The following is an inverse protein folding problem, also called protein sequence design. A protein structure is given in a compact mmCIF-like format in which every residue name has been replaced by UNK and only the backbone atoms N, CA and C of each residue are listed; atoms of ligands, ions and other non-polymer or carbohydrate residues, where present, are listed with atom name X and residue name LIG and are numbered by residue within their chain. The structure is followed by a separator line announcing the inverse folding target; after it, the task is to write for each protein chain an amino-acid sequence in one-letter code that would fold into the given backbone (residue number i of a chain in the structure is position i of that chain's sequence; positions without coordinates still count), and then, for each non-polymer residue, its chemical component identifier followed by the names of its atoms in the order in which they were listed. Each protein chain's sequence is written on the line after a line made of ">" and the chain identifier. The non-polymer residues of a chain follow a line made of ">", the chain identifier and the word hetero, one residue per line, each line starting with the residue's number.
data_IF_644654018327
#
_entry.id   IF_644654018327
#
_cell.length_a   1.000
_cell.length_b   1.000
_cell.length_c   1.000
_cell.angle_alpha   90.00
_cell.angle_beta   90.00
_cell.angle_gamma   90.00
#
_symmetry.space_group_name_H-M   'P 1'
#
loop_
_entity.id
_entity.type
_entity.pdbx_description
1 polymer ?
#
# COMPACT_ATOMS: atom_id res chain seq x y z
N UNK A 1 19.75 -5.39 21.09
CA UNK A 1 18.85 -5.69 21.30
C UNK A 1 18.23 -6.72 19.94
N UNK A 2 17.31 -7.55 20.32
CA UNK A 2 17.04 -8.47 19.43
C UNK A 2 15.11 -8.05 19.55
N UNK A 3 15.55 -8.12 17.77
CA UNK A 3 13.82 -7.46 17.19
C UNK A 3 13.07 -9.01 17.23
N UNK A 4 12.29 -9.35 17.84
CA UNK A 4 11.47 -10.75 17.60
C UNK A 4 10.18 -9.97 16.41
N UNK A 5 9.92 -9.17 16.23
CA UNK A 5 8.71 -9.11 15.02
C UNK A 5 9.29 -7.84 14.17
N UNK A 6 8.74 -7.99 12.90
CA UNK A 6 9.14 -6.99 12.01
C UNK A 6 7.64 -6.78 10.97
N UNK A 7 7.72 -5.20 10.88
CA UNK A 7 6.34 -4.88 10.46
C UNK A 7 6.80 -3.74 8.91
N UNK A 8 6.17 -4.82 7.82
CA UNK A 8 6.28 -4.13 6.78
C UNK A 8 6.08 -2.78 5.94
N UNK A 9 6.49 -1.80 5.08
CA UNK A 9 5.32 -0.94 4.57
C UNK A 9 5.22 -2.37 3.54
N UNK A 10 4.11 -1.80 2.53
CA UNK A 10 3.50 -2.59 1.32
C UNK A 10 4.16 -2.28 -0.05
N UNK A 11 3.58 -1.28 -0.51
CA UNK A 11 4.09 -0.91 -1.67
C UNK A 11 5.29 0.13 -1.49
N UNK A 12 6.25 -0.27 -2.48
CA UNK A 12 8.12 0.07 -2.86
C UNK A 12 8.66 -0.72 -2.05
N UNK A 13 8.03 -1.72 -1.08
CA UNK A 13 9.01 -2.32 0.72
C UNK A 13 8.63 -3.79 -0.01
N UNK A 14 7.40 -4.27 0.18
CA UNK A 14 7.30 -6.14 -0.21
C UNK A 14 6.83 -6.23 -1.75
N UNK A 15 5.82 -5.34 -2.04
CA UNK A 15 5.96 -5.31 -3.53
C UNK A 15 6.23 -4.34 -4.61
N UNK A 16 6.39 -4.51 -5.86
CA UNK A 16 6.56 -3.48 -6.84
C UNK A 16 5.18 -3.41 -7.34
N UNK A 17 4.28 -2.30 -6.81
CA UNK A 17 2.98 -2.34 -7.60
C UNK A 17 2.44 -0.98 -8.23
N UNK A 18 4.12 -0.29 -8.45
CA UNK A 18 4.01 0.72 -9.37
C UNK A 18 3.28 0.96 -10.53
N UNK A 19 3.47 -0.24 -11.26
CA UNK A 19 3.19 -0.99 -13.02
C UNK A 19 1.09 -0.68 -12.92
N UNK A 20 0.39 -1.27 -12.14
CA UNK A 20 -0.64 -1.58 -11.39
C UNK A 20 -1.53 0.03 -11.17
N UNK A 21 -0.51 0.92 -10.31
CA UNK A 21 -0.89 1.62 -9.82
C UNK A 21 -1.25 3.19 -11.09
N UNK A 22 0.07 3.33 -11.95
CA UNK A 22 0.40 3.95 -12.73
C UNK A 22 -0.80 4.00 -14.22
N UNK A 23 -0.97 2.84 -14.58
CA UNK A 23 -1.96 2.16 -15.76
C UNK A 23 -3.32 2.72 -15.07
N UNK A 24 -3.38 2.94 -13.74
CA UNK A 24 -5.10 2.91 -13.32
C UNK A 24 -5.28 4.68 -12.82
N UNK A 25 -4.09 5.15 -12.65
CA UNK A 25 -4.07 6.75 -12.71
C UNK A 25 -4.54 7.39 -13.98
N UNK A 26 -3.22 6.34 -15.22
CA UNK A 26 -4.09 6.93 -16.27
C UNK A 26 -5.57 6.28 -16.96
N UNK A 27 -5.55 5.38 -16.43
CA UNK A 27 -6.61 5.33 -16.94
C UNK A 27 -8.02 6.31 -16.29
N UNK A 28 -7.92 7.15 -15.29
CA UNK A 28 -8.37 7.94 -14.74
C UNK A 28 -8.44 8.82 -15.29
N UNK A 29 -7.25 9.23 -15.65
CA UNK A 29 -7.06 10.61 -16.26
C UNK A 29 -7.25 10.98 -17.98
N UNK A 30 -7.38 9.79 -18.26
CA UNK A 30 -7.65 9.49 -19.89
C UNK A 30 -9.35 9.60 -20.19
N UNK A 31 -9.78 8.69 -19.17
CA UNK A 31 -11.72 8.79 -19.13
C UNK A 31 -12.32 10.73 -18.08
N UNK A 32 -11.39 10.96 -18.09
CA UNK A 32 -11.12 12.78 -18.20
C UNK A 32 -11.05 13.43 -19.23
N UNK A 33 -10.56 13.49 -19.75
CA UNK A 33 -9.45 13.85 -20.95
C UNK A 33 -8.33 14.78 -20.28
N UNK A 34 -7.85 14.29 -19.26
CA UNK A 34 -6.61 14.99 -18.52
C UNK A 34 -5.01 14.58 -19.23
N UNK A 35 -3.83 15.61 -19.28
CA UNK A 35 -2.88 14.58 -19.82
C UNK A 35 -2.25 13.24 -18.72
N UNK A 36 -1.54 12.19 -19.59
CA UNK A 36 -0.69 11.84 -18.76
C UNK A 36 0.15 12.04 -18.03
N UNK A 37 0.29 10.83 -17.12
CA UNK A 37 1.64 11.30 -16.35
C UNK A 37 2.10 9.79 -16.56
N UNK A 38 3.81 9.90 -16.60
CA UNK A 38 4.70 9.33 -16.57
C UNK A 38 5.13 8.68 -15.34
N UNK A 39 5.72 7.34 -15.35
CA UNK A 39 5.51 6.31 -14.46
C UNK A 39 6.26 7.07 -13.93
N UNK A 40 7.79 7.55 -13.66
CA UNK A 40 8.41 8.40 -12.79
C UNK A 40 7.52 9.58 -11.61
N UNK A 41 6.83 10.17 -12.86
CA UNK A 41 5.82 11.04 -11.87
C UNK A 41 5.52 10.74 -10.86
N UNK A 42 4.13 9.54 -11.18
CA UNK A 42 3.34 8.62 -10.49
C UNK A 42 4.25 7.82 -9.26
N UNK A 43 5.55 7.52 -9.52
CA UNK A 43 6.47 7.35 -8.32
C UNK A 43 6.90 8.23 -7.48
N UNK A 44 6.96 9.14 -7.69
CA UNK A 44 7.04 10.60 -6.72
C UNK A 44 5.78 10.78 -6.06
N UNK A 45 4.75 10.33 -6.47
CA UNK A 45 3.58 10.75 -6.25
C UNK A 45 2.98 9.53 -5.06
N UNK A 46 3.60 8.48 -5.24
CA UNK A 46 3.45 7.11 -4.18
C UNK A 46 3.75 7.57 -2.74
N UNK A 47 3.35 7.23 -2.00
CA UNK A 47 3.18 6.83 -0.41
C UNK A 47 2.15 7.68 0.44
N UNK A 48 1.64 8.93 -0.11
CA UNK A 48 0.93 9.46 0.80
C UNK A 48 -1.23 8.98 0.88
N UNK A 49 -1.12 7.27 0.51
CA UNK A 49 -2.57 6.90 -0.11
C UNK A 49 -3.13 7.80 -1.36
N UNK A 50 -4.46 7.16 -1.63
CA UNK A 50 -4.58 7.27 -2.89
C UNK A 50 -5.78 8.45 -3.49
N UNK A 51 -5.50 9.34 -2.41
CA UNK A 51 -6.11 10.81 -2.52
C UNK A 51 -5.28 11.88 -3.19
N UNK A 52 -3.92 11.43 -2.21
CA UNK A 52 -2.71 12.84 -2.98
C UNK A 52 -1.84 12.45 -4.28
N UNK A 53 -2.01 10.84 -4.37
CA UNK A 53 -1.82 10.28 -5.34
C UNK A 53 -2.66 11.26 -6.64
N UNK A 54 -3.84 10.91 -6.55
CA UNK A 54 -5.08 11.41 -7.57
C UNK A 54 -4.77 12.99 -7.35
N UNK A 55 -4.79 13.40 -6.40
CA UNK A 55 -4.47 15.40 -6.13
C UNK A 55 -3.20 15.67 -6.81
N UNK A 56 -2.35 14.87 -6.79
CA UNK A 56 -0.62 15.52 -7.45
C UNK A 56 -0.65 14.91 -8.66
N UNK A 57 -1.65 13.94 -9.28
CA UNK A 57 -2.06 13.44 -11.07
C UNK A 57 -2.12 14.48 -11.69
N UNK A 58 -3.46 15.50 -11.34
CA UNK A 58 -4.37 16.01 -11.50
C UNK A 58 -3.55 17.75 -11.83
N UNK A 59 -4.22 18.38 -13.06
CA UNK A 59 -3.57 19.37 -13.20
C UNK A 59 -3.95 20.28 -11.82
N UNK A 60 -3.33 21.57 -11.55
CA UNK A 60 -3.46 22.62 -11.16
C UNK A 60 -4.77 23.06 -10.96
N UNK A 61 -5.41 23.54 -9.75
CA UNK A 61 -6.56 24.34 -9.81
C UNK A 61 -7.89 23.29 -10.43
N UNK A 62 -7.79 22.33 -10.56
CA UNK A 62 -9.02 20.97 -10.95
C UNK A 62 -9.73 21.20 -9.81
N UNK A 63 -11.04 21.34 -10.35
CA UNK A 63 -12.38 21.42 -8.98
C UNK A 63 -12.62 20.28 -8.55
N UNK A 64 -12.98 20.61 -7.61
CA UNK A 64 -13.65 19.14 -6.17
C UNK A 64 -13.99 18.25 -7.16
N UNK A 65 -15.11 18.38 -7.87
CA UNK A 65 -16.02 17.51 -8.95
C UNK A 65 -15.14 16.69 -9.78
N UNK A 66 -14.22 17.28 -10.26
CA UNK A 66 -13.48 16.62 -11.28
C UNK A 66 -12.52 15.08 -10.39
N UNK A 67 -11.60 15.98 -9.63
CA UNK A 67 -11.18 15.47 -8.18
C UNK A 67 -12.11 14.28 -8.00
N UNK A 68 -12.51 13.89 -7.44
CA UNK A 68 -13.66 13.36 -6.77
C UNK A 68 -14.64 12.45 -7.93
N UNK A 69 -14.59 12.94 -9.15
CA UNK A 69 -14.76 11.91 -10.49
C UNK A 69 -13.36 10.88 -10.67
N UNK A 70 -12.26 11.63 -10.52
CA UNK A 70 -11.01 11.00 -11.02
C UNK A 70 -11.12 10.16 -10.00
N UNK A 71 -11.03 10.40 -8.95
CA UNK A 71 -10.88 9.19 -7.57
C UNK A 71 -11.63 7.99 -8.06
N UNK A 72 -13.02 8.41 -7.96
CA UNK A 72 -13.55 7.28 -8.22
C UNK A 72 -13.55 6.33 -9.44
N UNK A 73 -13.21 7.27 -10.62
CA UNK A 73 -12.59 6.04 -11.40
C UNK A 73 -11.58 5.41 -11.39
N UNK A 74 -10.74 6.03 -10.72
CA UNK A 74 -9.58 5.10 -10.23
C UNK A 74 -9.81 4.16 -9.13
N UNK A 75 -10.35 4.11 -8.41
CA UNK A 75 -10.89 2.96 -7.13
C UNK A 75 -11.47 1.69 -8.25
N UNK A 76 -12.07 2.26 -9.25
CA UNK A 76 -12.91 1.30 -9.69
C UNK A 76 -12.00 0.29 -10.39
N UNK A 77 -11.08 0.91 -11.15
CA UNK A 77 -10.12 0.40 -12.14
C UNK A 77 -9.10 -0.35 -11.43
N UNK A 78 -8.35 -0.07 -10.56
CA UNK A 78 -7.45 -0.17 -9.35
C UNK A 78 -7.72 -1.66 -8.81
N UNK A 79 -9.18 -1.46 -7.75
CA UNK A 79 -9.68 -2.47 -7.26
C UNK A 79 -9.92 -4.13 -8.50
N UNK A 80 -9.83 -3.65 -9.55
CA UNK A 80 -10.03 -4.76 -10.77
C UNK A 80 -8.59 -5.05 -11.09
N UNK A 81 -7.68 -4.55 -10.80
CA UNK A 81 -6.62 -4.42 -12.12
C UNK A 81 -4.95 -4.53 -10.74
N UNK A 82 -5.39 -4.30 -9.92
CA UNK A 82 -4.61 -4.37 -8.71
C UNK A 82 -3.08 -5.50 -8.29
N UNK A 83 -3.39 -6.68 -9.50
CA UNK A 83 -2.71 -7.46 -9.13
C UNK A 83 -2.00 -8.22 -10.72
N UNK A 84 -2.69 -7.50 -11.44
CA UNK A 84 -1.71 -7.59 -13.27
C UNK A 84 -0.75 -7.56 -13.66
N UNK A 85 0.50 -6.46 -12.69
CA UNK A 85 1.50 -6.57 -13.09
C UNK A 85 2.21 -6.50 -11.69
N UNK A 86 1.65 -6.40 -10.71
CA UNK A 86 2.35 -6.54 -8.96
C UNK A 86 2.73 -7.67 -8.93
N UNK A 87 4.22 -7.92 -8.52
CA UNK A 87 4.99 -8.79 -7.75
C UNK A 87 5.54 -8.63 -6.24
N UNK A 88 6.01 -9.74 -5.52
CA UNK A 88 6.72 -9.51 -4.81
C UNK A 88 7.86 -8.79 -5.54
N UNK A 89 9.50 -7.94 -4.90
CA UNK A 89 10.11 -7.97 -5.00
C UNK A 89 10.80 -9.53 -4.79
N UNK A 90 12.69 -9.14 -5.85
CA UNK A 90 13.64 -10.18 -5.62
C UNK A 90 13.91 -10.65 -4.27
N UNK A 91 13.72 -12.05 -3.47
CA UNK A 91 14.04 -12.35 -2.47
C UNK A 91 12.71 -12.22 -1.56
N UNK A 92 12.14 -11.41 -1.52
CA UNK A 92 11.36 -10.67 -0.53
C UNK A 92 10.57 -12.07 -0.13
N UNK A 93 9.65 -13.23 -0.51
CA UNK A 93 9.31 -14.11 -0.45
C UNK A 93 10.39 -15.47 0.31
N UNK A 94 12.00 -15.62 -0.24
CA UNK A 94 12.89 -16.37 0.62
C UNK A 94 12.98 -15.61 2.06
N UNK A 95 13.30 -14.35 2.17
CA UNK A 95 12.97 -13.36 3.12
C UNK A 95 12.03 -13.99 4.63
N UNK A 96 10.74 -13.75 3.80
CA UNK A 96 9.38 -14.50 4.43
C UNK A 96 9.25 -15.76 5.12
N UNK A 97 10.08 -16.55 4.20
CA UNK A 97 9.88 -17.51 4.76
C UNK A 97 10.93 -18.12 6.14
N UNK A 98 12.38 -17.83 5.72
CA UNK A 98 13.44 -17.45 6.37
C UNK A 98 12.86 -16.85 8.09
N UNK A 99 11.97 -15.72 8.10
CA UNK A 99 11.32 -15.50 9.07
C UNK A 99 10.30 -15.89 9.93
N UNK A 100 9.35 -16.66 8.84
CA UNK A 100 8.63 -17.40 9.36
C UNK A 100 9.31 -18.90 10.72
N UNK A 101 10.15 -19.58 9.77
CA UNK A 101 10.89 -20.96 10.47
C UNK A 101 11.88 -20.22 11.62
N UNK A 102 12.15 -18.53 11.37
CA UNK A 102 12.83 -18.45 12.44
C UNK A 102 12.22 -18.19 14.00
N UNK A 103 10.54 -17.83 13.72
CA UNK A 103 9.48 -17.50 14.71
C UNK A 103 9.27 -15.97 15.08
N UNK A 104 9.58 -15.50 13.86
CA UNK A 104 9.30 -14.04 13.92
C UNK A 104 7.79 -13.58 13.19
N UNK A 105 7.31 -12.49 14.28
CA UNK A 105 5.93 -12.00 14.09
C UNK A 105 6.44 -10.93 13.09
N UNK A 106 4.98 -11.21 12.20
CA UNK A 106 4.85 -10.72 11.12
C UNK A 106 3.98 -9.70 10.78
N UNK A 107 4.16 -8.23 10.13
CA UNK A 107 2.72 -7.86 9.94
C UNK A 107 2.80 -6.49 8.85
N UNK A 108 2.16 -6.32 7.93
CA UNK A 108 1.96 -5.26 7.05
C UNK A 108 0.87 -4.29 7.44
N UNK A 109 1.66 -2.59 7.32
CA UNK A 109 1.32 -1.56 7.59
C UNK A 109 1.36 -0.97 6.40
N UNK A 110 0.05 -0.23 5.83
CA UNK A 110 0.42 0.74 4.59
C UNK A 110 -0.54 1.66 4.97
N UNK A 111 -0.54 2.58 4.02
CA UNK A 111 -1.25 3.85 3.63
C UNK A 111 -2.51 3.32 2.64
N UNK A 112 -2.53 2.20 2.47
CA UNK A 112 -3.21 1.72 1.20
C UNK A 112 -4.52 1.64 1.45
N UNK A 113 -5.28 1.39 0.93
CA UNK A 113 -7.10 1.25 1.53
C UNK A 113 -6.99 0.00 1.89
N UNK A 114 -7.64 -0.66 2.60
CA UNK A 114 -7.58 -2.10 4.17
C UNK A 114 -8.24 -3.21 2.80
N UNK A 115 -9.18 -2.58 2.12
CA UNK A 115 -9.63 -3.63 1.07
C UNK A 115 -8.23 -4.58 0.28
N UNK A 116 -8.10 -3.13 -0.50
CA UNK A 116 -6.77 -3.97 -1.54
C UNK A 116 -5.18 -3.90 -0.64
N UNK A 117 -4.90 -4.31 0.80
CA UNK A 117 -4.07 -4.51 1.38
C UNK A 117 -4.53 -5.96 1.37
N UNK A 118 -5.84 -6.42 2.33
CA UNK A 118 -5.89 -7.85 2.39
C UNK A 118 -6.15 -8.52 1.27
N UNK A 119 -6.65 -7.94 -0.08
CA UNK A 119 -6.49 -8.80 -1.18
C UNK A 119 -4.95 -8.72 -1.56
N UNK A 120 -3.70 -8.04 -1.21
CA UNK A 120 -2.85 -8.00 -2.07
C UNK A 120 -1.91 -9.34 -0.89
N UNK A 121 -2.39 -8.86 0.57
CA UNK A 121 -1.92 -10.10 1.59
C UNK A 121 -2.40 -11.53 1.34
N UNK A 122 -3.62 -11.63 1.04
CA UNK A 122 -4.35 -12.98 1.27
C UNK A 122 -3.32 -13.56 -0.56
N UNK A 123 -3.51 -12.77 -1.29
CA UNK A 123 -2.84 -13.20 -2.68
C UNK A 123 -1.22 -13.90 -3.00
N UNK A 124 -0.33 -12.89 -1.86
CA UNK A 124 0.78 -13.13 -1.84
C UNK A 124 1.42 -12.98 -0.89
N UNK A 125 0.98 -13.51 0.52
CA UNK A 125 1.67 -13.30 1.82
C UNK A 125 0.93 -14.20 2.84
N UNK A 126 -0.40 -14.55 2.59
CA UNK A 126 -1.25 -15.07 3.84
C UNK A 126 -0.17 -16.26 4.22
N UNK A 127 0.42 -17.07 3.41
CA UNK A 127 1.34 -18.11 4.41
C UNK A 127 2.32 -17.64 5.38
N UNK A 128 2.52 -16.23 5.40
CA UNK A 128 3.65 -15.88 6.05
C UNK A 128 2.84 -14.62 7.13
N UNK A 129 2.48 -13.69 6.65
CA UNK A 129 2.06 -12.51 7.52
C UNK A 129 0.28 -12.54 7.56
N UNK A 130 -0.13 -12.37 8.93
CA UNK A 130 -1.66 -12.98 9.41
C UNK A 130 -2.04 -11.73 9.30
N UNK A 131 -1.27 -10.67 9.60
CA UNK A 131 -2.00 -8.97 10.27
C UNK A 131 -1.64 -8.13 8.96
N UNK A 132 -2.33 -7.39 8.34
CA UNK A 132 -2.28 -6.54 7.30
C UNK A 132 -2.83 -5.75 7.94
N UNK A 133 -2.63 -4.49 7.91
CA UNK A 133 -3.48 -3.17 8.30
C UNK A 133 -3.38 -2.12 7.43
N UNK A 134 -4.52 -1.81 6.66
CA UNK A 134 -4.31 -0.63 5.60
C UNK A 134 -5.35 0.67 6.27
N UNK A 135 -5.25 1.59 5.21
CA UNK A 135 -5.95 2.56 6.03
C UNK A 135 -7.52 2.51 6.19
N UNK A 136 -7.91 2.90 6.57
CA UNK A 136 -9.60 2.91 7.01
C UNK A 136 -9.78 4.29 7.46
N UNK A 137 -11.49 4.51 7.75
CA UNK A 137 -11.80 5.85 8.53
C UNK A 137 -11.49 6.09 10.17
N UNK A 138 -11.17 5.24 10.55
CA UNK A 138 -11.06 4.67 12.05
C UNK A 138 -9.49 5.31 12.66
N UNK A 139 -8.56 5.16 11.72
CA UNK A 139 -7.27 5.34 12.22
C UNK A 139 -6.63 6.33 11.22
N UNK A 140 -5.71 7.34 11.83
CA UNK A 140 -5.09 7.94 10.83
C UNK A 140 -4.03 7.68 9.55
N UNK A 141 -3.35 7.73 8.78
CA UNK A 141 -2.47 7.28 8.14
C UNK A 141 -1.07 7.32 8.48
N UNK A 142 0.01 6.84 7.86
CA UNK A 142 1.57 7.22 8.50
C UNK A 142 1.58 8.59 8.03
N UNK A 143 2.19 9.40 8.40
CA UNK A 143 3.42 9.23 9.62
C UNK A 143 2.43 8.82 10.98
N UNK A 144 1.54 9.18 11.00
CA UNK A 144 0.47 8.94 12.66
C UNK A 144 0.84 7.51 13.00
N UNK A 145 1.20 7.01 14.18
CA UNK A 145 1.79 5.88 14.36
C UNK A 145 0.39 4.65 14.70
N UNK A 146 -1.01 5.00 14.48
CA UNK A 146 -2.00 4.32 14.64
C UNK A 146 -1.89 2.78 13.92
N UNK A 147 -1.94 3.13 13.08
CA UNK A 147 -1.73 1.51 12.13
C UNK A 147 -0.66 0.55 12.61
N UNK A 148 0.52 0.86 12.99
CA UNK A 148 1.49 0.35 13.60
C UNK A 148 0.98 0.04 14.70
N UNK A 149 0.65 0.98 15.69
CA UNK A 149 0.48 0.65 17.24
C UNK A 149 -0.71 -0.30 17.05
N UNK A 150 -2.03 -0.69 16.19
CA UNK A 150 -2.81 -1.40 16.02
C UNK A 150 -2.17 -2.78 15.38
N UNK A 151 -1.36 -2.76 14.27
CA UNK A 151 -0.75 -4.25 14.11
C UNK A 151 -0.04 -4.89 15.44
N UNK A 152 1.32 -3.77 16.59
CA UNK A 152 1.14 -4.07 17.54
C UNK A 152 0.45 -4.96 18.47
N UNK A 153 -0.56 -4.62 19.10
CA UNK A 153 -1.91 -4.52 19.27
C UNK A 153 -2.38 -6.52 19.12
N UNK A 154 -2.56 -6.67 17.69
CA UNK A 154 -3.18 -7.54 16.84
C UNK A 154 -1.77 -9.03 17.18
N UNK A 155 -0.73 -8.54 16.72
CA UNK A 155 0.65 -9.63 17.11
C UNK A 155 0.97 -9.72 18.84
N UNK A 156 0.12 -8.56 19.68
CA UNK A 156 0.62 -8.91 21.12
C UNK A 156 1.80 -8.70 21.61
N UNK A 157 2.52 -7.44 20.71
CA UNK A 157 3.83 -7.46 21.06
C UNK A 157 4.03 -5.51 21.61
N UNK A 158 5.36 -5.71 21.90
CA UNK A 158 5.62 -4.09 22.71
C UNK A 158 6.55 -3.64 21.47
N UNK A 159 6.64 -2.25 21.73
CA UNK A 159 7.41 -2.04 20.52
C UNK A 159 9.07 -1.95 20.65
N UNK A 160 9.62 -2.24 21.92
CA UNK A 160 11.06 -2.58 21.93
C UNK A 160 11.24 -4.16 21.09
N UNK A 161 10.03 -4.71 20.80
CA UNK A 161 10.18 -5.86 20.42
C UNK A 161 10.18 -5.71 18.58
N UNK A 162 9.95 -4.36 18.26
CA UNK A 162 9.52 -4.53 16.79
C UNK A 162 10.42 -3.29 16.19
N UNK A 163 10.64 -3.82 15.15
CA UNK A 163 11.48 -3.83 13.77
C UNK A 163 10.49 -3.00 12.81
N UNK A 164 10.46 -1.52 12.27
CA UNK A 164 9.62 -1.46 11.08
C UNK A 164 10.81 -0.89 9.76
N UNK A 165 10.17 -1.43 8.51
CA UNK A 165 11.06 -1.76 7.55
C UNK A 165 9.89 -0.34 6.21
#
# INVERSE_FOLDING_TARGET
>A
MNYSTLIFDLDGTLLNSLDDLADSVNYALEKLNYPLRSKEEICSFVGNGIEKLIELSLPDKTSYDNFAKCLFIFKGHYAKNLKNKTKPYDGIIELLEYLKEHKYKMAIVSNKFQEGVTDLNNHYFSDYIQVAIGKSSERRKKPYPDTVLKAMDDLGVCKEECLYI
#
